data_IF_798056687039
#
_entry.id   IF_798056687039
#
_cell.length_a   1.000
_cell.length_b   1.000
_cell.length_c   1.000
_cell.angle_alpha   90.00
_cell.angle_beta   90.00
_cell.angle_gamma   90.00
#
_symmetry.space_group_name_H-M   'P 1'
#
loop_
_entity.id
_entity.type
_entity.pdbx_description
1 polymer ?
#
# COMPACT_ATOMS: atom_id res chain seq x y z
N UNK A 1 8.73 -23.19 10.06
CA UNK A 1 6.65 -22.56 9.80
C UNK A 1 6.53 -21.35 10.60
N UNK A 2 7.40 -20.02 11.09
CA UNK A 2 6.85 -18.76 11.52
C UNK A 2 6.93 -18.00 10.61
N UNK A 3 7.79 -17.85 9.71
CA UNK A 3 8.47 -16.98 8.60
C UNK A 3 7.27 -16.47 7.56
N UNK A 4 6.64 -18.00 7.05
CA UNK A 4 5.70 -18.10 5.87
C UNK A 4 4.34 -17.29 6.36
N UNK A 5 4.40 -17.66 7.58
CA UNK A 5 2.97 -17.21 8.52
C UNK A 5 3.29 -15.54 7.97
N UNK A 6 4.08 -14.75 8.67
CA UNK A 6 4.61 -13.58 8.98
C UNK A 6 4.49 -13.32 7.52
N UNK A 7 5.39 -13.90 6.42
CA UNK A 7 5.10 -13.05 4.86
C UNK A 7 3.39 -13.23 4.44
N UNK A 8 3.13 -14.21 4.67
CA UNK A 8 1.43 -14.00 4.14
C UNK A 8 0.64 -12.92 4.75
N UNK A 9 0.81 -12.87 5.71
CA UNK A 9 0.18 -11.64 7.03
C UNK A 9 0.80 -10.12 6.17
N UNK A 10 2.02 -10.31 5.94
CA UNK A 10 2.55 -8.74 5.69
C UNK A 10 1.96 -8.40 4.27
N UNK A 11 1.88 -9.85 3.48
CA UNK A 11 1.52 -9.05 1.92
C UNK A 11 -0.15 -9.19 1.62
N UNK A 12 -0.93 -9.89 2.71
CA UNK A 12 -2.54 -9.31 2.79
C UNK A 12 -2.27 -7.54 3.33
N UNK A 13 -1.79 -7.62 4.49
CA UNK A 13 -1.77 -5.79 4.70
C UNK A 13 -1.42 -5.13 3.67
N UNK A 14 0.04 -5.37 2.83
CA UNK A 14 -0.14 -4.58 1.70
C UNK A 14 -0.99 -4.56 0.35
N UNK A 15 -1.66 -5.83 0.23
CA UNK A 15 -3.03 -6.10 -1.02
C UNK A 15 -3.74 -5.00 -0.62
N UNK A 16 -4.38 -5.18 0.87
CA UNK A 16 -5.26 -4.23 1.61
C UNK A 16 -4.83 -2.81 1.15
N UNK A 17 -3.98 -2.24 1.30
CA UNK A 17 -3.61 -0.79 1.40
C UNK A 17 -3.46 -0.48 -0.04
N UNK A 18 -3.03 -1.46 -1.23
CA UNK A 18 -2.94 -1.42 -2.20
C UNK A 18 -4.09 -0.80 -2.93
N UNK A 19 -4.98 -1.76 -2.73
CA UNK A 19 -6.85 -1.53 -3.00
C UNK A 19 -7.17 -0.15 -2.66
N UNK A 20 -7.02 -0.07 -0.96
CA UNK A 20 -7.20 1.58 -0.78
C UNK A 20 -6.86 2.73 -1.83
N UNK A 21 -5.65 2.48 -1.70
CA UNK A 21 -5.16 3.49 -2.86
C UNK A 21 -5.58 3.96 -3.94
N UNK A 22 -5.71 2.56 -4.59
CA UNK A 22 -6.35 2.38 -6.01
C UNK A 22 -7.45 3.23 -6.19
N UNK A 23 -8.78 3.07 -4.78
CA UNK A 23 -9.77 3.74 -4.92
C UNK A 23 -9.95 4.95 -4.79
N UNK A 24 -8.97 5.57 -3.61
CA UNK A 24 -8.56 7.30 -4.04
C UNK A 24 -7.99 7.88 -4.74
N UNK A 25 -7.04 6.88 -5.53
CA UNK A 25 -6.77 7.54 -6.94
C UNK A 25 -7.24 7.29 -8.35
N UNK A 26 -8.46 6.25 -8.36
CA UNK A 26 -9.45 6.75 -9.56
C UNK A 26 -10.27 7.50 -9.48
N UNK A 27 -10.69 7.44 -7.43
CA UNK A 27 -11.84 9.26 -6.88
C UNK A 27 -11.14 10.37 -7.51
N UNK A 28 -10.01 10.18 -7.32
CA UNK A 28 -9.25 11.38 -7.72
C UNK A 28 -9.40 11.56 -9.26
N UNK A 29 -9.13 10.75 -9.95
CA UNK A 29 -9.13 10.71 -12.11
C UNK A 29 -10.26 10.86 -12.49
N UNK A 30 -11.08 10.18 -12.03
CA UNK A 30 -12.82 10.91 -12.14
C UNK A 30 -13.63 11.77 -11.89
N UNK A 31 -13.06 12.13 -10.81
CA UNK A 31 -13.91 13.61 -10.64
C UNK A 31 -13.04 14.50 -11.11
N UNK A 32 -13.48 14.98 -12.55
CA UNK A 32 -13.03 15.42 -13.56
C UNK A 32 -13.33 17.26 -13.45
N UNK A 33 -13.14 17.89 -12.37
CA UNK A 33 -13.03 19.30 -12.51
C UNK A 33 -12.87 20.09 -11.01
N UNK A 34 -12.42 19.02 -9.85
CA UNK A 34 -11.54 19.89 -8.49
C UNK A 34 -11.08 19.32 -7.71
N UNK A 35 -9.44 19.53 -8.37
CA UNK A 35 -8.50 19.03 -7.62
C UNK A 35 -8.38 19.00 -6.70
N UNK A 36 -8.71 18.62 -5.43
CA UNK A 36 -8.59 17.79 -4.04
C UNK A 36 -7.17 18.28 -3.29
N UNK A 37 -6.69 19.11 -3.15
CA UNK A 37 -5.48 18.64 -2.52
C UNK A 37 -5.60 17.59 -1.29
N UNK A 38 -6.41 17.45 -0.75
CA UNK A 38 -6.70 16.67 0.91
C UNK A 38 -6.36 15.39 -0.16
N UNK A 39 -7.40 14.83 -0.78
CA UNK A 39 -7.45 13.62 -1.84
C UNK A 39 -6.38 13.12 -1.76
N UNK A 40 -5.74 14.65 -3.05
CA UNK A 40 -4.27 13.60 -3.37
C UNK A 40 -3.23 14.41 -2.18
N UNK A 41 -2.84 14.51 -1.03
CA UNK A 41 -1.74 14.53 0.25
C UNK A 41 -2.31 13.06 0.96
N UNK A 42 -3.44 12.58 0.87
CA UNK A 42 -4.19 11.16 0.89
C UNK A 42 -3.40 10.21 0.26
N UNK A 43 -3.89 10.34 -1.03
CA UNK A 43 -3.07 9.09 -2.15
C UNK A 43 -1.74 9.10 -1.91
N UNK A 44 -0.76 10.42 -1.52
CA UNK A 44 0.57 10.47 -1.61
C UNK A 44 0.88 9.62 -0.47
N UNK A 45 0.67 9.89 0.65
CA UNK A 45 0.98 9.25 2.06
C UNK A 45 0.24 8.00 2.07
N UNK A 46 -0.73 7.03 1.27
CA UNK A 46 -0.77 5.85 1.10
C UNK A 46 0.09 5.15 0.26
N UNK A 47 1.00 6.39 -0.78
CA UNK A 47 1.73 5.45 -1.49
C UNK A 47 3.07 5.78 -0.92
N UNK A 48 3.27 6.49 -0.32
CA UNK A 48 4.30 6.16 0.66
C UNK A 48 4.29 5.02 1.55
N UNK A 49 3.48 4.67 2.40
CA UNK A 49 2.86 3.74 3.30
C UNK A 49 3.22 2.14 2.45
N UNK A 50 2.80 2.12 1.41
CA UNK A 50 3.06 1.21 0.34
C UNK A 50 4.33 0.82 -0.49
N UNK A 51 5.13 1.89 0.02
CA UNK A 51 6.73 2.05 -0.28
C UNK A 51 7.56 1.28 0.71
N UNK A 52 7.51 1.89 2.35
CA UNK A 52 7.72 1.29 3.42
C UNK A 52 7.11 0.07 3.40
N UNK A 53 5.94 -0.51 2.98
CA UNK A 53 5.51 -1.75 3.43
C UNK A 53 6.15 -2.46 3.01
N UNK A 54 6.72 -2.31 1.42
CA UNK A 54 7.43 -3.20 0.20
C UNK A 54 9.26 -3.03 1.17
N UNK A 55 9.20 -2.09 0.77
CA UNK A 55 10.91 -2.04 1.81
C UNK A 55 10.89 -2.75 3.18
N UNK A 56 9.90 -2.91 4.02
CA UNK A 56 10.09 -3.48 5.26
C UNK A 56 9.74 -5.10 5.18
N UNK A 57 9.11 -5.63 3.65
CA UNK A 57 8.93 -6.83 3.25
C UNK A 57 10.32 -7.28 2.93
N UNK A 58 10.76 -6.76 2.08
CA UNK A 58 12.30 -6.68 1.16
C UNK A 58 13.23 -6.79 2.26
N UNK A 59 13.73 -5.80 3.22
CA UNK A 59 15.03 -6.50 4.15
C UNK A 59 13.91 -7.11 5.39
N UNK A 60 13.20 -7.45 5.55
CA UNK A 60 12.80 -8.79 6.19
C UNK A 60 13.36 -10.19 5.40
N UNK A 61 14.77 -10.59 5.87
CA UNK A 61 14.79 -11.68 4.88
C UNK A 61 14.05 -12.55 5.30
N UNK A 62 13.14 -12.92 4.90
CA UNK A 62 11.63 -13.98 4.98
C UNK A 62 12.67 -15.41 4.74
N UNK A 63 13.68 -15.68 4.93
CA UNK A 63 14.32 -17.59 4.50
C UNK A 63 13.33 -18.48 4.55
N UNK A 64 12.41 -18.38 3.25
CA UNK A 64 11.95 -19.41 2.32
C UNK A 64 13.08 -20.77 2.55
N UNK A 65 13.09 -21.39 3.38
CA UNK A 65 13.61 -22.83 3.67
C UNK A 65 12.27 -23.93 3.29
#
# INVERSE_FOLDING_TARGET
MGTLKSLKRDAYLFIAMLIYFYGIFISILIMDSTFNWLSFILALLSLCALVFTIQDIKNKNYRIK
#
